data_IF_199283272482
#
_entry.id   IF_199283272482
#
_cell.length_a   1.000
_cell.length_b   1.000
_cell.length_c   1.000
_cell.angle_alpha   90.00
_cell.angle_beta   90.00
_cell.angle_gamma   90.00
#
_symmetry.space_group_name_H-M   'P 1'
#
loop_
_entity.id
_entity.type
_entity.pdbx_description
1 polymer ?
#
# COMPACT_ATOMS: atom_id res chain seq x y z
N UNK A 1 14.58 -0.03 14.24
CA UNK A 1 14.96 -0.55 13.24
C UNK A 1 15.09 0.29 11.37
N UNK A 2 16.32 0.28 11.52
CA UNK A 2 16.24 0.97 10.31
C UNK A 2 15.97 0.70 9.26
N UNK A 3 14.23 1.01 8.40
CA UNK A 3 14.21 0.77 7.02
C UNK A 3 14.96 1.67 5.74
N UNK A 4 16.00 0.83 5.71
CA UNK A 4 16.61 1.70 4.35
C UNK A 4 16.05 0.72 3.03
N UNK A 5 15.71 1.63 2.18
CA UNK A 5 14.79 0.93 1.10
C UNK A 5 16.08 1.06 0.14
N UNK A 6 16.69 0.27 -0.12
CA UNK A 6 18.21 0.27 -0.73
C UNK A 6 18.11 -1.46 -1.31
N UNK A 7 17.28 -1.73 -2.27
CA UNK A 7 16.92 -2.95 -3.18
C UNK A 7 17.78 -2.70 -4.28
N UNK A 8 18.81 -3.63 -4.79
CA UNK A 8 19.75 -3.44 -5.77
C UNK A 8 19.08 -4.57 -6.55
N UNK A 9 18.92 -4.14 -7.65
CA UNK A 9 18.70 -4.86 -9.01
C UNK A 9 19.63 -4.18 -10.07
N UNK A 10 21.14 -5.33 -10.98
CA UNK A 10 21.33 -4.94 -11.91
C UNK A 10 22.34 -2.89 -11.59
N UNK A 11 22.48 -3.17 -10.45
CA UNK A 11 23.12 -1.94 -10.80
C UNK A 11 22.47 -0.35 -10.55
N UNK A 12 21.38 -0.24 -11.22
CA UNK A 12 20.60 0.70 -10.93
C UNK A 12 20.23 0.71 -9.75
N UNK A 13 19.66 1.92 -9.12
CA UNK A 13 19.20 2.34 -7.86
C UNK A 13 17.77 2.55 -7.89
N UNK A 14 16.66 1.59 -7.58
CA UNK A 14 15.57 1.71 -7.77
C UNK A 14 14.83 1.80 -6.43
N UNK A 15 13.91 2.95 -6.09
CA UNK A 15 13.45 3.39 -5.21
C UNK A 15 11.95 2.35 -5.80
N UNK A 16 11.52 1.08 -4.89
CA UNK A 16 9.97 1.09 -4.90
C UNK A 16 9.47 2.44 -4.02
N UNK A 17 9.01 3.19 -4.89
CA UNK A 17 7.30 4.03 -5.19
C UNK A 17 6.39 3.20 -4.06
N UNK A 18 6.16 3.15 -3.02
CA UNK A 18 5.19 2.78 -2.22
C UNK A 18 4.34 3.53 -1.72
N UNK A 19 3.07 3.28 -2.56
CA UNK A 19 1.76 4.61 -1.80
C UNK A 19 1.45 4.16 -0.73
N UNK A 20 0.55 5.16 -0.46
CA UNK A 20 0.16 4.68 1.47
C UNK A 20 -1.33 4.86 0.86
N UNK A 21 -2.10 4.10 1.06
CA UNK A 21 -3.74 4.27 1.35
C UNK A 21 -4.11 4.04 2.50
N UNK A 22 -4.93 4.61 2.73
CA UNK A 22 -5.89 4.95 4.23
C UNK A 22 -6.98 3.79 4.10
N UNK A 23 -7.68 2.92 4.80
CA UNK A 23 -9.32 3.10 4.59
C UNK A 23 -9.38 2.51 6.24
N UNK A 24 -10.95 2.59 6.14
CA UNK A 24 -11.73 2.52 7.59
C UNK A 24 -11.61 0.62 7.48
N UNK A 25 -11.15 1.14 9.93
CA UNK A 25 -11.01 -0.44 9.99
C UNK A 25 -12.12 -1.32 9.49
N UNK A 26 -12.00 -2.57 8.79
CA UNK A 26 -12.37 -4.07 8.70
C UNK A 26 -11.84 -5.10 8.28
N UNK A 27 -12.08 -6.08 8.22
CA UNK A 27 -11.50 -7.65 7.79
C UNK A 27 -11.12 -7.29 6.66
N UNK A 28 -10.02 -7.66 6.63
CA UNK A 28 -9.16 -7.27 5.50
C UNK A 28 -7.86 -8.01 5.58
N UNK A 29 -7.83 -8.89 4.74
CA UNK A 29 -6.88 -10.34 4.33
C UNK A 29 -6.19 -10.40 2.83
N UNK A 30 -7.02 -9.32 1.98
CA UNK A 30 -6.81 -8.99 0.77
C UNK A 30 -5.10 -9.25 0.31
N UNK A 31 -4.78 -9.76 -0.65
CA UNK A 31 -3.45 -9.43 -1.06
C UNK A 31 -2.96 -8.51 -2.49
N UNK A 32 -4.34 -7.79 -2.64
CA UNK A 32 -4.65 -6.94 -4.02
C UNK A 32 -5.54 -6.48 -3.90
N UNK A 33 -5.40 -4.67 -4.27
CA UNK A 33 -6.88 -4.08 -3.84
C UNK A 33 -6.99 -3.08 -5.54
N UNK A 34 -8.09 -2.62 -5.73
CA UNK A 34 -8.54 -1.90 -6.56
C UNK A 34 -8.57 -1.05 -5.90
N UNK A 35 -8.41 -0.05 -6.79
CA UNK A 35 -8.81 1.78 -6.88
C UNK A 35 -9.49 2.58 -7.62
N UNK A 36 -10.21 3.44 -7.14
CA UNK A 36 -11.53 3.23 -8.37
C UNK A 36 -11.50 5.12 -7.75
N UNK A 37 -11.76 5.96 -8.66
CA UNK A 37 -12.08 7.64 -8.58
C UNK A 37 -13.28 7.80 -7.77
N UNK A 38 -13.79 9.13 -7.55
CA UNK A 38 -14.82 9.64 -7.01
C UNK A 38 -16.06 9.18 -8.09
N UNK A 39 -15.94 8.98 -8.89
CA UNK A 39 -16.41 8.83 -10.17
C UNK A 39 -17.22 7.34 -11.05
N UNK A 40 -16.30 6.40 -10.12
CA UNK A 40 -16.26 5.55 -10.09
C UNK A 40 -15.76 4.95 -11.29
N UNK A 41 -14.70 5.73 -11.79
CA UNK A 41 -13.23 5.13 -12.84
C UNK A 41 -11.99 4.06 -12.42
N UNK A 42 -11.69 3.17 -12.82
CA UNK A 42 -10.70 1.73 -12.36
C UNK A 42 -9.76 3.28 -12.55
N UNK A 43 -8.47 3.51 -11.52
CA UNK A 43 -7.50 3.55 -11.13
C UNK A 43 -6.47 2.56 -11.68
N UNK A 44 -6.53 1.05 -10.82
CA UNK A 44 -5.70 0.04 -11.50
C UNK A 44 -6.30 -0.69 -9.98
N UNK A 45 -5.38 -1.85 -10.00
CA UNK A 45 -5.29 -3.27 -9.31
C UNK A 45 -3.98 -3.03 -8.71
N UNK A 46 -3.45 -3.09 -7.10
CA UNK A 46 -2.12 -3.25 -7.19
C UNK A 46 -2.16 -4.17 -5.48
N UNK A 47 -1.11 -4.76 -5.81
CA UNK A 47 -0.70 -5.58 -4.87
C UNK A 47 -0.54 -5.01 -3.44
N UNK A 48 -1.11 -5.58 -2.52
CA UNK A 48 -0.51 -5.19 -0.80
C UNK A 48 0.56 -5.46 -0.39
N UNK A 49 1.96 -5.01 -0.40
CA UNK A 49 3.38 -4.98 0.07
C UNK A 49 3.25 -5.10 1.04
N UNK A 50 2.26 -4.72 2.48
CA UNK A 50 2.37 -4.04 4.05
C UNK A 50 0.70 -3.46 4.40
N UNK A 51 0.69 -4.51 5.53
CA UNK A 51 -0.61 -3.80 6.32
C UNK A 51 -0.23 -3.35 7.21
N UNK A 52 -0.74 -2.59 7.72
CA UNK A 52 -0.95 -1.66 9.32
C UNK A 52 -2.19 -0.92 9.72
N UNK A 53 -2.59 -1.63 11.22
CA UNK A 53 -3.65 -1.25 11.65
C UNK A 53 -3.01 0.18 12.84
N UNK A 54 -4.29 1.09 12.49
CA UNK A 54 -4.26 2.56 13.16
C UNK A 54 -5.29 2.30 14.21
N UNK A 55 -5.15 2.00 15.60
CA UNK A 55 -5.87 1.33 16.58
C UNK A 55 -6.41 2.75 16.89
N UNK A 56 -5.96 4.08 16.84
CA UNK A 56 -6.16 5.61 17.49
C UNK A 56 -7.33 5.65 16.24
N UNK A 57 -7.36 5.59 15.51
CA UNK A 57 -8.27 6.62 14.46
C UNK A 57 -9.08 5.28 13.74
N UNK A 58 -9.22 3.79 14.13
CA UNK A 58 -9.77 3.20 13.56
C UNK A 58 -9.42 3.19 12.03
N UNK A 59 -8.72 2.77 11.63
CA UNK A 59 -7.91 3.29 10.35
C UNK A 59 -7.05 1.75 9.92
N UNK A 60 -7.15 1.10 8.82
CA UNK A 60 -5.88 0.90 8.29
C UNK A 60 -4.94 1.40 7.00
N UNK A 61 -3.46 1.07 7.11
CA UNK A 61 -2.83 1.63 6.28
C UNK A 61 -2.75 0.96 5.48
N UNK A 62 -2.18 0.31 4.49
CA UNK A 62 -1.93 -0.18 3.02
C UNK A 62 -0.37 0.34 2.33
N UNK A 63 0.11 -0.23 2.07
CA UNK A 63 1.10 -0.61 1.09
C UNK A 63 1.26 -0.73 -0.04
N UNK A 64 1.32 -0.28 -1.29
CA UNK A 64 0.72 -0.52 -2.50
C UNK A 64 2.01 0.02 -3.34
#
# INVERSE_FOLDING_TARGET
VHYNALGTTHGEHFTPSAYTVLIDEQPFDGEQVRLTDCNGRRIGDFSVQRIEPLEAVCQIRLWI
#
